data_IF_724940352699
#
_entry.id   IF_724940352699
#
_cell.length_a   1.000
_cell.length_b   1.000
_cell.length_c   1.000
_cell.angle_alpha   90.00
_cell.angle_beta   90.00
_cell.angle_gamma   90.00
#
_symmetry.space_group_name_H-M   'P 1'
#
loop_
_entity.id
_entity.type
_entity.pdbx_description
1 polymer ?
#
# COMPACT_ATOMS: atom_id res chain seq x y z
N UNK A 1 7.88 -5.83 -0.79
CA UNK A 1 8.02 -7.28 -0.06
C UNK A 1 6.67 -6.77 0.86
N UNK A 2 5.67 -6.97 0.76
CA UNK A 2 3.86 -6.34 1.71
C UNK A 2 4.25 -7.04 3.44
N UNK A 3 3.80 -5.88 3.82
CA UNK A 3 3.71 -6.22 5.16
C UNK A 3 2.44 -6.62 5.48
N UNK A 4 1.15 -6.59 4.87
CA UNK A 4 -0.32 -6.26 5.10
C UNK A 4 -1.13 -7.28 3.83
N UNK A 5 -2.41 -7.47 4.23
CA UNK A 5 -2.95 -7.77 2.62
C UNK A 5 -3.81 -6.48 2.36
N UNK A 6 -4.82 -5.90 3.43
CA UNK A 6 -5.64 -4.56 3.26
C UNK A 6 -4.48 -3.32 3.63
N UNK A 7 -4.76 -2.37 3.28
CA UNK A 7 -4.12 -1.02 4.37
C UNK A 7 -5.14 -1.25 5.53
N UNK A 8 -5.89 -1.65 6.37
CA UNK A 8 -6.65 -1.85 7.54
C UNK A 8 -6.05 -2.91 8.05
N UNK A 9 -5.07 -4.04 7.22
CA UNK A 9 -4.14 -4.42 8.40
C UNK A 9 -2.80 -4.20 8.91
N UNK A 10 -2.87 -2.56 8.37
CA UNK A 10 -1.57 -2.41 9.15
C UNK A 10 -1.51 -1.64 9.86
N UNK A 11 -0.53 -1.86 11.26
CA UNK A 11 -0.48 -1.60 12.43
C UNK A 11 -0.70 0.08 12.11
N UNK A 12 -1.78 0.62 13.34
CA UNK A 12 -1.64 1.90 13.09
C UNK A 12 -0.24 2.75 13.83
N UNK A 13 0.18 2.73 14.24
CA UNK A 13 1.25 3.51 14.91
C UNK A 13 2.42 3.11 13.80
N UNK A 14 2.44 2.10 12.90
CA UNK A 14 3.13 2.65 11.70
C UNK A 14 3.13 3.52 10.65
N UNK A 15 1.56 3.63 10.35
CA UNK A 15 1.05 4.74 9.58
C UNK A 15 1.32 5.80 10.07
N UNK A 16 1.07 6.44 11.28
CA UNK A 16 0.88 7.49 11.39
C UNK A 16 3.02 7.62 11.72
N UNK A 17 3.06 6.81 12.06
CA UNK A 17 4.88 6.81 11.82
C UNK A 17 5.56 7.33 10.64
N UNK A 18 5.27 6.61 9.59
CA UNK A 18 5.01 7.13 8.42
C UNK A 18 4.79 8.20 7.73
N UNK A 19 3.17 8.94 8.06
CA UNK A 19 2.88 10.08 7.83
C UNK A 19 3.71 11.05 8.56
N UNK A 20 4.36 11.32 9.85
CA UNK A 20 5.08 12.24 10.51
C UNK A 20 6.52 12.29 10.19
N UNK A 21 6.94 11.08 9.42
CA UNK A 21 8.60 11.40 8.69
C UNK A 21 7.91 12.22 7.19
N UNK A 22 6.74 11.71 6.31
CA UNK A 22 6.73 12.44 5.25
C UNK A 22 6.12 13.77 5.72
N UNK A 23 5.15 14.14 6.43
CA UNK A 23 5.46 15.44 7.26
C UNK A 23 6.21 16.48 7.26
N UNK A 24 7.19 16.02 8.05
CA UNK A 24 8.46 16.43 8.39
C UNK A 24 9.43 16.73 7.35
N UNK A 25 9.27 15.75 5.95
CA UNK A 25 9.72 16.30 4.85
C UNK A 25 9.74 17.45 4.18
N UNK A 26 8.32 17.20 4.12
CA UNK A 26 7.23 18.55 3.69
C UNK A 26 7.43 19.91 4.08
N UNK A 27 8.00 20.00 5.32
CA UNK A 27 7.53 20.85 6.15
C UNK A 27 8.47 22.13 6.30
N UNK A 28 10.12 21.62 5.15
CA UNK A 28 11.06 22.63 4.80
C UNK A 28 10.67 23.25 3.69
N UNK A 29 9.38 22.48 2.67
CA UNK A 29 8.98 23.47 1.39
C UNK A 29 8.37 24.26 2.18
N UNK A 30 8.65 25.50 1.41
CA UNK A 30 8.15 27.05 0.91
C UNK A 30 6.49 26.90 0.49
N UNK A 31 5.62 26.14 0.18
CA UNK A 31 5.04 25.09 -0.11
C UNK A 31 3.62 25.65 0.71
N UNK A 32 1.92 25.84 0.13
CA UNK A 32 0.97 26.24 1.25
C UNK A 32 0.44 24.54 1.60
N UNK A 33 0.06 24.77 2.79
CA UNK A 33 -0.28 23.87 3.68
C UNK A 33 -1.34 22.45 2.82
N UNK A 34 -2.16 23.17 2.40
CA UNK A 34 -2.49 22.64 1.32
C UNK A 34 -2.26 21.51 0.45
N UNK A 35 -0.86 22.25 -0.40
CA UNK A 35 -0.05 21.88 -1.24
C UNK A 35 0.66 20.43 -0.60
N UNK A 36 1.22 20.99 0.74
CA UNK A 36 2.05 19.62 1.00
C UNK A 36 1.19 18.43 1.65
N UNK A 37 0.20 19.02 2.41
CA UNK A 37 -1.08 17.70 2.57
C UNK A 37 -1.17 16.91 1.21
N UNK A 38 -0.93 17.16 0.32
CA UNK A 38 -1.42 16.52 -0.52
C UNK A 38 0.24 15.83 -1.31
N UNK A 39 0.63 16.20 -1.17
CA UNK A 39 2.30 15.45 -1.10
C UNK A 39 2.53 14.50 -0.50
N UNK A 40 1.69 14.71 0.97
CA UNK A 40 2.15 13.68 1.86
C UNK A 40 1.25 12.24 1.77
N UNK A 41 0.06 12.71 1.75
CA UNK A 41 -0.64 11.77 1.00
C UNK A 41 -0.62 11.07 -0.33
N UNK A 42 -0.06 11.72 -1.34
CA UNK A 42 0.68 10.95 -2.62
C UNK A 42 2.20 9.78 -2.28
N UNK A 43 2.66 10.24 -1.04
CA UNK A 43 4.03 9.32 -0.67
C UNK A 43 3.62 8.67 0.18
N UNK A 44 1.83 8.31 1.15
CA UNK A 44 1.02 7.71 1.73
C UNK A 44 0.65 6.55 0.83
N UNK A 45 0.36 6.80 -0.26
CA UNK A 45 -0.73 6.42 -1.46
C UNK A 45 0.75 5.16 -1.84
N UNK A 46 1.98 5.67 -2.23
CA UNK A 46 3.11 5.32 -3.02
C UNK A 46 3.85 4.17 -2.07
N UNK A 47 3.69 4.58 -0.31
CA UNK A 47 3.91 3.46 0.71
C UNK A 47 3.03 2.36 0.94
N UNK A 48 1.63 2.60 0.78
CA UNK A 48 0.77 1.43 0.41
C UNK A 48 0.73 0.62 -1.04
N UNK A 49 0.92 1.34 -2.24
CA UNK A 49 1.37 0.48 -3.14
C UNK A 49 3.23 -0.03 -3.14
N UNK A 50 3.71 0.09 -1.87
CA UNK A 50 4.94 -0.77 -2.27
C UNK A 50 4.86 -1.90 -0.67
N UNK A 51 3.96 -1.52 0.29
CA UNK A 51 3.61 -2.33 1.22
C UNK A 51 2.32 -3.12 1.64
N UNK A 52 1.85 -3.39 0.87
CA UNK A 52 0.07 -3.76 1.08
C UNK A 52 -0.04 -4.58 -0.27
N UNK A 53 -0.20 -5.61 -0.12
CA UNK A 53 -0.43 -7.00 -0.76
C UNK A 53 -1.77 -6.41 -1.77
N UNK A 54 -2.55 -6.21 -1.53
CA UNK A 54 -3.64 -5.72 -2.26
C UNK A 54 -3.88 -4.22 -2.94
N UNK A 55 -2.80 -3.35 -3.03
CA UNK A 55 -2.46 -2.57 -3.11
C UNK A 55 -1.31 -2.64 -4.77
N UNK A 56 -0.34 -3.43 -4.41
CA UNK A 56 0.83 -3.69 -5.41
C UNK A 56 0.64 -3.71 -6.64
N UNK A 57 1.05 -3.60 -7.67
CA UNK A 57 0.87 -3.54 -9.14
C UNK A 57 1.26 -5.38 -9.35
N UNK A 58 0.36 -6.09 -10.20
CA UNK A 58 0.74 -7.74 -9.87
C UNK A 58 1.51 -7.81 -10.76
N UNK A 59 2.66 -8.96 -10.39
CA UNK A 59 3.72 -8.89 -11.09
C UNK A 59 3.71 -9.51 -12.73
N UNK A 60 2.70 -10.13 -12.79
CA UNK A 60 2.91 -10.96 -14.16
C UNK A 60 1.82 -9.63 -15.30
N UNK A 61 1.36 -8.89 -14.69
CA UNK A 61 0.17 -7.72 -15.29
C UNK A 61 0.26 -6.65 -14.42
N UNK A 62 1.39 -5.27 -14.84
CA UNK A 62 1.72 -4.15 -14.19
C UNK A 62 0.18 -2.86 -14.46
N UNK A 63 -0.26 -3.52 -15.47
CA UNK A 63 -1.77 -2.50 -15.86
C UNK A 63 -2.62 -2.44 -14.57
N UNK A 64 -2.87 -3.32 -13.46
CA UNK A 64 -3.70 -3.99 -12.74
C UNK A 64 -2.40 -4.00 -11.40
N UNK A 65 -3.54 -4.30 -9.98
CA UNK A 65 -3.37 -4.22 -8.94
C UNK A 65 -3.10 -5.79 -8.69
N UNK A 66 -2.92 -6.52 -7.35
CA UNK A 66 -3.45 -7.80 -7.10
C UNK A 66 -4.84 -7.60 -6.60
N UNK A 67 -5.50 -6.24 -6.29
CA UNK A 67 -6.40 -5.90 -5.73
C UNK A 67 -7.53 -5.95 -6.78
N UNK A 68 -7.22 -5.63 -7.83
CA UNK A 68 -8.23 -5.41 -8.83
C UNK A 68 -8.37 -7.00 -9.51
N UNK A 69 -7.29 -8.07 -9.58
CA UNK A 69 -7.05 -9.38 -10.12
C UNK A 69 -8.31 -9.97 -9.18
N UNK A 70 -8.08 -9.53 -7.98
CA UNK A 70 -9.24 -10.40 -6.77
C UNK A 70 -10.27 -10.10 -7.17
N UNK A 71 -11.12 -8.59 -7.35
CA UNK A 71 -12.07 -8.48 -7.55
C UNK A 71 -12.81 -8.97 -9.39
N UNK A 72 -11.91 -8.98 -9.90
CA UNK A 72 -12.01 -9.07 -11.40
C UNK A 72 -12.75 -10.41 -11.17
N UNK A 73 -11.95 -11.43 -10.59
CA UNK A 73 -11.71 -13.18 -10.37
C UNK A 73 -12.97 -13.38 -9.70
N UNK A 74 -13.49 -12.82 -8.50
CA UNK A 74 -14.63 -12.77 -7.92
C UNK A 74 -15.86 -12.19 -8.98
N UNK A 75 -15.67 -11.57 -9.96
CA UNK A 75 -16.85 -11.20 -10.84
C UNK A 75 -16.99 -12.35 -11.77
N UNK A 76 -15.78 -12.48 -12.05
CA UNK A 76 -16.06 -14.07 -13.15
C UNK A 76 -16.30 -15.48 -13.12
N UNK A 77 -16.30 -15.39 -11.21
CA UNK A 77 -16.66 -16.70 -10.95
C UNK A 77 -18.18 -16.69 -9.74
N UNK A 78 -18.37 -15.59 -9.93
CA UNK A 78 -20.01 -15.20 -8.86
C UNK A 78 -19.62 -15.74 -7.94
N UNK A 79 -18.34 -15.60 -6.95
CA UNK A 79 -18.38 -15.56 -6.00
C UNK A 79 -17.35 -14.90 -5.21
N UNK A 80 -16.91 -14.95 -3.71
CA UNK A 80 -16.25 -13.81 -3.17
C UNK A 80 -15.13 -14.40 -3.02
N UNK A 81 -14.23 -14.26 -3.70
CA UNK A 81 -12.50 -14.26 -3.45
C UNK A 81 -12.04 -13.82 -2.67
N UNK A 82 -10.86 -13.45 -1.45
CA UNK A 82 -10.26 -13.02 -0.83
C UNK A 82 -9.04 -13.71 -0.47
N UNK A 83 -8.21 -12.52 -0.44
CA UNK A 83 -6.69 -13.27 0.31
C UNK A 83 -7.28 -13.33 1.87
N UNK A 84 -6.81 -14.28 2.60
CA UNK A 84 -7.34 -14.05 3.81
C UNK A 84 -5.53 -13.67 4.57
N UNK A 85 -4.43 -14.85 4.13
CA UNK A 85 -3.01 -14.42 5.19
C UNK A 85 -1.93 -14.78 3.88
N UNK A 86 -1.09 -14.67 4.03
CA UNK A 86 0.27 -14.79 3.48
C UNK A 86 1.61 -15.25 3.95
N UNK A 87 2.83 -15.80 4.17
CA UNK A 87 3.94 -15.91 4.85
C UNK A 87 4.76 -16.01 3.55
N UNK A 88 5.76 -15.42 4.04
CA UNK A 88 7.11 -15.29 2.82
C UNK A 88 8.17 -15.51 4.12
N UNK A 89 9.05 -16.79 3.45
CA UNK A 89 10.40 -16.95 3.98
C UNK A 89 11.40 -16.62 3.49
N UNK A 90 12.70 -16.41 3.73
CA UNK A 90 13.57 -16.15 2.94
C UNK A 90 14.71 -16.35 3.40
N UNK A 91 15.43 -16.46 3.10
CA UNK A 91 16.89 -17.69 3.49
C UNK A 91 18.28 -16.53 3.43
N UNK A 92 18.64 -16.03 4.62
CA UNK A 92 19.75 -15.27 4.30
C UNK A 92 18.73 -13.97 5.09
N UNK A 93 19.84 -12.82 5.20
CA UNK A 93 19.31 -11.12 5.54
C UNK A 93 19.33 -10.59 4.37
N UNK A 94 18.64 -9.53 4.76
CA UNK A 94 17.88 -8.50 3.65
C UNK A 94 19.67 -7.21 3.43
#
# INVERSE_FOLDING_TARGET
>A
NPLAVRIEDLPPELVQRERQVYEAQVAEQKKPEQIRAKIVDGMLKKFYEERVLLEQKFVKDDKRTVGELVKELSAKTGEKIAVRRFSRLKVGED
#
